data_IF_804239517921
#
_entry.id   IF_804239517921
#
_cell.length_a   1.000
_cell.length_b   1.000
_cell.length_c   1.000
_cell.angle_alpha   90.00
_cell.angle_beta   90.00
_cell.angle_gamma   90.00
#
_symmetry.space_group_name_H-M   'P 1'
#
loop_
_entity.id
_entity.type
_entity.pdbx_description
1 polymer ?
#
# COMPACT_ATOMS: atom_id res chain seq x y z
N UNK A 1 -11.99 -18.28 -2.98
CA UNK A 1 -11.88 -17.11 -2.90
C UNK A 1 -11.00 -16.66 -1.01
N UNK A 2 -11.04 -17.24 -0.02
CA UNK A 2 -10.45 -16.75 0.94
C UNK A 2 -9.22 -17.17 1.21
N UNK A 3 -8.68 -18.72 0.99
CA UNK A 3 -7.77 -19.38 0.93
C UNK A 3 -6.39 -18.11 0.27
N UNK A 4 -6.68 -17.48 -1.02
CA UNK A 4 -6.30 -17.02 -2.59
C UNK A 4 -5.72 -15.74 -1.42
N UNK A 5 -7.14 -15.11 -0.90
CA UNK A 5 -6.81 -13.52 -0.40
C UNK A 5 -5.69 -13.72 1.24
N UNK A 6 -5.75 -15.17 1.72
CA UNK A 6 -4.82 -15.30 3.05
C UNK A 6 -3.21 -15.68 2.40
N UNK A 7 -3.17 -16.20 1.42
CA UNK A 7 -2.03 -16.64 0.60
C UNK A 7 -1.07 -14.75 0.45
N UNK A 8 -1.75 -14.56 -0.38
CA UNK A 8 -1.88 -13.26 -0.82
C UNK A 8 -1.03 -12.33 0.55
N UNK A 9 -2.32 -12.19 1.23
CA UNK A 9 -2.10 -11.64 2.39
C UNK A 9 -0.50 -11.78 3.24
N UNK A 10 -0.12 -12.73 3.31
CA UNK A 10 0.68 -13.33 3.87
C UNK A 10 2.33 -12.62 3.07
N UNK A 11 2.15 -12.78 1.73
CA UNK A 11 3.21 -12.77 0.70
C UNK A 11 3.35 -11.12 0.61
N UNK A 12 2.23 -9.95 0.86
CA UNK A 12 2.43 -8.73 1.35
C UNK A 12 3.03 -9.00 2.64
N UNK A 13 2.50 -9.41 3.78
CA UNK A 13 3.22 -8.89 4.97
C UNK A 13 4.96 -9.34 5.07
N UNK A 14 5.19 -10.44 4.04
CA UNK A 14 6.28 -11.19 4.27
C UNK A 14 7.24 -9.94 3.30
N UNK A 15 6.95 -9.07 2.46
CA UNK A 15 7.71 -8.12 1.61
C UNK A 15 7.27 -7.26 2.04
N UNK A 16 6.53 -6.44 3.38
CA UNK A 16 6.65 -5.51 4.04
C UNK A 16 7.88 -5.81 4.89
N UNK A 17 7.88 -6.78 5.79
CA UNK A 17 9.10 -6.85 7.47
C UNK A 17 10.18 -7.09 6.13
N UNK A 18 10.23 -7.84 5.61
CA UNK A 18 11.64 -7.68 4.22
C UNK A 18 12.09 -6.68 4.22
N UNK A 19 11.55 -5.45 3.19
CA UNK A 19 11.50 -4.55 3.17
C UNK A 19 11.84 -3.47 4.02
N UNK A 20 10.95 -3.70 5.45
CA UNK A 20 11.75 -3.14 6.92
C UNK A 20 12.88 -3.26 7.28
N UNK A 21 13.10 -4.61 7.21
CA UNK A 21 14.64 -5.17 7.98
C UNK A 21 15.74 -4.77 6.84
N UNK A 22 15.53 -4.47 5.45
CA UNK A 22 16.14 -4.44 4.24
C UNK A 22 16.77 -2.79 4.79
N UNK A 23 15.40 -1.76 5.20
CA UNK A 23 15.59 -0.31 5.35
C UNK A 23 16.47 0.39 6.49
N UNK A 24 16.02 -0.45 8.02
CA UNK A 24 16.89 -0.31 9.09
C UNK A 24 18.73 -0.82 8.83
N UNK A 25 18.88 -1.96 8.34
CA UNK A 25 20.13 -2.54 8.11
C UNK A 25 20.88 -1.78 7.08
N UNK A 26 20.59 -0.94 6.19
CA UNK A 26 20.90 -0.01 4.93
C UNK A 26 20.93 1.04 5.85
N UNK A 27 20.20 1.92 6.33
CA UNK A 27 20.25 2.66 7.48
C UNK A 27 21.44 3.13 8.45
N UNK A 28 21.41 1.70 9.17
CA UNK A 28 22.44 1.77 9.76
C UNK A 28 24.24 1.50 9.46
N UNK A 29 24.19 0.53 8.02
CA UNK A 29 25.06 1.06 7.05
C UNK A 29 25.68 2.29 6.47
N UNK A 30 24.65 3.13 6.47
CA UNK A 30 24.89 4.30 6.03
C UNK A 30 25.64 5.31 6.92
N UNK A 31 24.89 5.22 8.29
CA UNK A 31 25.43 5.73 9.92
C UNK A 31 26.80 5.37 10.05
N UNK A 32 27.19 4.06 10.06
CA UNK A 32 28.50 3.64 9.82
C UNK A 32 29.31 3.89 9.35
N UNK A 33 29.02 3.76 7.89
CA UNK A 33 29.95 4.54 6.64
C UNK A 33 30.34 5.90 6.74
N UNK A 34 29.39 6.49 7.11
CA UNK A 34 29.41 8.08 7.46
C UNK A 34 30.69 8.30 8.99
N UNK A 35 30.10 7.94 9.63
CA UNK A 35 31.14 7.65 10.80
C UNK A 35 32.14 7.00 10.70
N UNK A 36 32.81 6.03 10.08
CA UNK A 36 33.99 5.13 9.77
C UNK A 36 35.03 5.41 8.87
N UNK A 37 34.02 6.35 7.82
CA UNK A 37 35.20 6.41 6.70
C UNK A 37 34.87 7.95 6.18
N UNK A 38 34.00 8.91 6.68
CA UNK A 38 33.54 9.89 6.54
C UNK A 38 33.15 10.32 5.25
N UNK A 39 33.26 8.85 4.32
CA UNK A 39 31.78 9.14 3.05
C UNK A 39 30.78 8.29 3.08
N UNK A 40 29.81 9.11 2.86
CA UNK A 40 28.23 8.79 2.71
C UNK A 40 28.16 7.65 1.32
N UNK A 41 27.84 6.58 0.99
CA UNK A 41 27.74 5.92 0.25
C UNK A 41 26.74 6.35 -1.40
N UNK A 42 27.03 6.77 -2.29
CA UNK A 42 26.20 7.46 -3.29
C UNK A 42 25.22 6.87 -3.14
N UNK A 43 23.76 7.44 -3.57
CA UNK A 43 22.37 6.37 -4.11
C UNK A 43 21.66 5.80 -2.74
N UNK A 44 22.66 5.40 -1.54
CA UNK A 44 21.70 4.88 -0.32
C UNK A 44 20.72 5.67 0.24
N UNK A 45 20.91 6.84 -0.12
CA UNK A 45 19.76 8.17 0.22
C UNK A 45 18.42 8.03 -0.19
N UNK A 46 18.53 7.52 -1.78
CA UNK A 46 17.55 7.49 -2.88
C UNK A 46 16.84 6.04 -2.42
N UNK A 47 17.56 5.19 -2.16
CA UNK A 47 17.14 3.94 -2.16
C UNK A 47 16.66 3.71 -0.89
N UNK A 48 16.80 4.07 0.41
CA UNK A 48 16.58 4.46 1.48
C UNK A 48 14.79 5.15 1.76
N UNK A 49 14.68 6.24 0.92
CA UNK A 49 13.43 6.92 0.53
C UNK A 49 12.64 5.85 -0.19
N UNK A 50 13.10 4.80 -1.06
CA UNK A 50 11.84 4.14 -1.72
C UNK A 50 11.83 3.09 -1.02
N UNK A 51 12.10 2.45 0.10
CA UNK A 51 12.31 1.61 0.89
C UNK A 51 11.35 1.80 1.62
N UNK A 52 11.24 3.27 2.27
CA UNK A 52 10.17 4.10 3.06
C UNK A 52 8.88 3.80 2.32
N UNK A 53 8.60 4.18 1.04
CA UNK A 53 7.78 4.27 0.46
C UNK A 53 6.92 3.04 0.51
N UNK A 54 7.63 2.23 0.19
CA UNK A 54 7.52 0.64 0.15
C UNK A 54 6.77 -0.01 1.48
N UNK A 55 7.43 -0.01 2.78
CA UNK A 55 6.96 -0.24 3.20
C UNK A 55 5.80 0.92 4.25
N UNK A 56 5.73 1.58 3.70
CA UNK A 56 4.53 3.13 3.66
C UNK A 56 2.83 2.01 3.45
N UNK A 57 3.30 2.02 1.56
CA UNK A 57 2.45 1.74 1.15
C UNK A 57 1.95 0.12 1.36
N UNK A 58 3.02 -0.65 1.37
CA UNK A 58 2.20 -2.05 1.61
C UNK A 58 1.70 -2.11 3.34
N UNK A 59 2.57 -1.43 4.25
CA UNK A 59 1.76 -1.19 5.60
C UNK A 59 0.77 -0.84 5.67
N UNK A 60 0.34 0.51 4.47
CA UNK A 60 -1.26 0.96 4.32
C UNK A 60 -2.29 -0.30 4.12
N UNK A 61 -1.91 -1.07 2.91
CA UNK A 61 -2.25 -2.43 2.35
C UNK A 61 -2.50 -3.01 3.37
N UNK A 62 -1.70 -3.69 4.26
CA UNK A 62 -1.80 -4.25 5.83
C UNK A 62 -2.95 -3.76 6.68
N UNK A 63 -3.26 -2.36 6.97
CA UNK A 63 -3.45 -1.97 7.75
C UNK A 63 -5.09 -1.89 7.50
N UNK A 64 -5.67 -1.41 6.27
CA UNK A 64 -6.37 -1.76 5.68
C UNK A 64 -7.23 -3.01 6.22
N UNK A 65 -6.59 -4.01 5.26
CA UNK A 65 -6.95 -5.63 5.21
C UNK A 65 -7.30 -5.95 7.01
N UNK A 66 -6.87 -5.25 8.00
CA UNK A 66 -6.82 -6.06 9.37
C UNK A 66 -8.44 -5.34 10.14
N UNK A 67 -8.95 -4.16 8.98
CA UNK A 67 -9.96 -3.70 9.52
C UNK A 67 -9.59 -2.96 10.86
N UNK A 68 -8.30 -2.48 10.79
CA UNK A 68 -7.62 -1.36 11.80
C UNK A 68 -7.75 0.16 11.45
N UNK A 69 -9.44 0.18 10.96
CA UNK A 69 -9.80 1.54 10.58
C UNK A 69 -10.15 1.95 12.03
N UNK A 70 -9.06 2.32 12.96
CA UNK A 70 -9.12 3.03 14.05
C UNK A 70 -9.58 4.31 14.46
N UNK A 71 -10.33 4.47 13.33
CA UNK A 71 -11.58 5.71 14.23
C UNK A 71 -12.79 5.87 13.33
N UNK A 72 -13.26 5.11 12.22
CA UNK A 72 -14.45 4.70 11.95
C UNK A 72 -15.71 4.55 12.54
N UNK A 73 -15.04 2.96 13.35
CA UNK A 73 -16.16 2.47 14.26
C UNK A 73 -16.75 3.84 15.31
N UNK A 74 -16.04 5.12 15.72
CA UNK A 74 -16.49 5.62 16.59
C UNK A 74 -17.73 6.66 16.22
N UNK A 75 -17.32 6.98 14.82
CA UNK A 75 -18.38 8.07 14.25
C UNK A 75 -20.04 6.94 13.96
N UNK A 76 -19.33 6.03 13.18
CA UNK A 76 -20.38 4.65 13.15
C UNK A 76 -21.33 4.24 13.91
N UNK A 77 -20.57 4.32 15.30
CA UNK A 77 -21.16 3.21 16.86
C UNK A 77 -22.32 4.99 17.42
N UNK A 78 -22.13 5.78 16.72
CA UNK A 78 -23.53 6.63 16.94
C UNK A 78 -24.52 6.84 16.41
N UNK A 79 -24.43 6.15 14.90
CA UNK A 79 -25.51 5.72 13.63
C UNK A 79 -26.41 4.45 14.23
N UNK A 80 -27.69 4.29 13.87
CA UNK A 80 -28.25 3.42 13.86
C UNK A 80 -28.09 2.66 12.50
N UNK A 81 -28.41 0.96 13.16
CA UNK A 81 -27.78 -0.46 12.46
C UNK A 81 -28.24 -0.29 10.93
N UNK A 82 -29.42 0.07 10.92
CA UNK A 82 -29.79 0.34 9.38
C UNK A 82 -29.07 1.33 8.46
N UNK A 83 -28.32 2.26 8.69
CA UNK A 83 -27.72 2.89 8.54
C UNK A 83 -26.22 2.85 8.14
N UNK A 84 -25.78 1.56 8.77
CA UNK A 84 -24.08 1.72 8.46
C UNK A 84 -23.70 0.70 7.47
N UNK A 85 -24.70 -0.30 7.04
CA UNK A 85 -24.79 -1.02 5.67
C UNK A 85 -24.15 -0.03 4.29
N UNK A 86 -25.62 0.59 4.44
CA UNK A 86 -25.46 1.10 2.75
C UNK A 86 -23.80 2.31 2.77
N UNK A 87 -23.92 3.01 4.54
CA UNK A 87 -22.34 4.01 4.19
C UNK A 87 -21.20 3.58 4.02
N UNK A 88 -21.20 2.07 4.82
CA UNK A 88 -19.63 1.29 4.43
C UNK A 88 -19.83 1.02 3.28
N UNK A 89 -20.70 0.52 2.50
CA UNK A 89 -20.11 0.12 0.97
C UNK A 89 -20.08 1.23 0.17
N UNK A 90 -21.18 2.68 0.29
CA UNK A 90 -20.65 3.61 0.08
C UNK A 90 -19.19 4.19 0.16
N UNK A 91 -18.54 4.33 1.40
CA UNK A 91 -17.38 4.77 1.92
C UNK A 91 -16.33 3.74 1.11
N UNK A 92 -16.92 2.21 1.12
CA UNK A 92 -15.53 1.78 0.53
C UNK A 92 -15.84 1.73 -1.29
N UNK A 93 -16.94 2.11 -1.75
CA UNK A 93 -16.74 2.38 -3.29
C UNK A 93 -15.61 3.66 -3.48
N UNK A 94 -16.21 4.81 -2.65
CA UNK A 94 -15.64 5.95 -2.76
C UNK A 94 -14.10 6.26 -2.51
N UNK A 95 -13.65 4.93 -1.44
CA UNK A 95 -11.82 4.64 -1.46
C UNK A 95 -11.49 3.90 -2.82
N UNK A 96 -12.48 3.37 -3.49
CA UNK A 96 -11.88 2.17 -4.66
C UNK A 96 -11.57 2.83 -5.59
N UNK A 97 -12.63 4.11 -5.77
CA UNK A 97 -12.57 5.05 -6.93
C UNK A 97 -11.25 6.16 -6.96
N UNK A 98 -11.18 6.21 -5.67
CA UNK A 98 -10.02 7.24 -5.42
C UNK A 98 -9.09 6.55 -5.62
N UNK A 99 -8.89 5.35 -5.10
CA UNK A 99 -7.66 4.48 -5.31
C UNK A 99 -6.93 3.89 -6.74
N UNK A 100 -8.43 3.84 -7.60
CA UNK A 100 -8.09 3.72 -8.66
C UNK A 100 -7.84 4.32 -9.72
N UNK A 101 -8.17 5.46 -9.57
CA UNK A 101 -7.55 7.40 -9.75
C UNK A 101 -6.52 7.43 -9.67
N UNK A 102 -5.66 7.15 -8.29
CA UNK A 102 -4.48 7.57 -7.95
C UNK A 102 -3.74 6.48 -8.53
N UNK A 103 -3.97 5.30 -8.49
CA UNK A 103 -3.13 3.76 -9.62
C UNK A 103 -2.74 4.04 -11.01
N UNK A 104 -4.18 5.12 -11.89
CA UNK A 104 -3.99 5.31 -12.88
C UNK A 104 -2.63 6.38 -12.77
N UNK A 105 -2.69 7.48 -11.82
CA UNK A 105 -1.90 8.41 -11.95
C UNK A 105 -0.55 7.83 -11.85
N UNK A 106 -0.24 7.06 -10.93
CA UNK A 106 0.87 6.49 -10.64
C UNK A 106 1.48 5.27 -12.05
N UNK A 107 0.39 4.78 -12.49
CA UNK A 107 0.87 4.07 -13.81
C UNK A 107 1.90 5.07 -14.74
N UNK A 108 0.64 6.30 -15.00
CA UNK A 108 1.26 7.05 -16.40
C UNK A 108 2.60 7.81 -15.55
N UNK A 109 2.74 8.26 -14.32
CA UNK A 109 3.90 8.52 -13.48
C UNK A 109 5.33 7.35 -13.93
N UNK A 110 5.08 6.27 -13.78
CA UNK A 110 5.72 4.99 -13.93
C UNK A 110 6.68 5.18 -15.30
N UNK A 111 5.57 5.11 -16.56
CA UNK A 111 5.76 5.06 -17.25
C UNK A 111 6.53 6.47 -18.25
N UNK A 112 6.35 7.53 -17.46
CA UNK A 112 7.17 9.08 -18.24
C UNK A 112 8.39 8.37 -17.19
N UNK A 113 8.45 7.93 -15.81
CA UNK A 113 9.71 7.67 -15.21
C UNK A 113 10.48 6.65 -16.36
N UNK A 114 10.05 6.21 -16.84
CA UNK A 114 10.81 4.63 -17.53
C UNK A 114 11.39 4.96 -18.72
N UNK A 115 10.51 6.24 -19.25
CA UNK A 115 10.77 6.56 -20.44
C UNK A 115 11.49 7.80 -20.49
N UNK A 116 11.83 8.42 -19.42
CA UNK A 116 12.96 9.70 -19.36
C UNK A 116 14.24 9.32 -18.40
N UNK A 117 14.16 7.78 -17.79
CA UNK A 117 15.39 7.62 -17.19
C UNK A 117 16.66 7.49 -18.05
N UNK A 118 17.50 8.38 -17.50
CA UNK A 118 19.17 8.66 -17.56
C UNK A 118 19.18 7.28 -17.90
N UNK A 119 20.26 7.04 -18.93
CA UNK A 119 20.97 5.94 -18.75
C UNK A 119 22.03 5.37 -17.87
N UNK A 120 21.67 4.28 -16.92
CA UNK A 120 22.30 3.77 -16.06
C UNK A 120 21.15 4.03 -14.60
N UNK A 121 20.04 4.62 -14.69
CA UNK A 121 18.97 5.03 -13.81
C UNK A 121 17.47 4.15 -13.75
N UNK A 122 17.68 3.53 -14.65
CA UNK A 122 16.44 2.43 -15.05
C UNK A 122 15.91 1.46 -13.82
N UNK A 123 17.16 1.71 -12.65
CA UNK A 123 17.14 0.62 -11.78
C UNK A 123 15.96 1.50 -11.20
N UNK A 124 16.23 2.75 -10.69
CA UNK A 124 15.34 3.64 -9.87
C UNK A 124 13.58 3.80 -10.31
N UNK A 125 13.67 3.68 -12.02
CA UNK A 125 11.85 3.61 -12.77
C UNK A 125 11.73 2.59 -12.06
N UNK A 126 12.28 1.00 -12.02
CA UNK A 126 11.92 -0.06 -11.98
C UNK A 126 11.33 -0.32 -10.43
N UNK A 127 12.07 0.43 -9.53
CA UNK A 127 11.86 0.76 -8.15
C UNK A 127 10.22 1.27 -7.49
N UNK A 128 9.78 2.39 -8.83
CA UNK A 128 8.30 3.07 -8.85
C UNK A 128 7.44 2.44 -8.56
N UNK A 129 7.49 1.05 -9.80
CA UNK A 129 6.70 0.47 -9.90
C UNK A 129 5.73 -0.32 -8.81
N UNK A 130 6.10 -0.07 -7.42
CA UNK A 130 5.68 -0.16 -6.24
C UNK A 130 4.39 0.61 -6.15
N UNK A 131 4.43 1.83 -6.55
CA UNK A 131 3.45 2.63 -6.40
C UNK A 131 2.17 2.40 -7.03
N UNK A 132 2.10 2.26 -8.24
CA UNK A 132 0.89 1.97 -9.02
C UNK A 132 0.58 0.30 -8.59
N UNK A 133 1.40 -0.35 -8.39
CA UNK A 133 1.12 -1.91 -7.76
C UNK A 133 0.19 -1.91 -6.46
N UNK A 134 0.74 -1.14 -5.80
CA UNK A 134 0.22 -1.20 -4.23
C UNK A 134 -1.19 -0.22 -4.33
N UNK A 135 -1.40 0.67 -5.51
CA UNK A 135 -2.66 1.34 -5.08
C UNK A 135 -3.48 0.52 -5.96
N UNK A 136 -3.49 -0.05 -6.94
CA UNK A 136 -4.18 -0.90 -7.94
C UNK A 136 -4.60 -2.42 -6.93
N UNK A 137 -3.75 -2.61 -6.23
CA UNK A 137 -3.97 -3.80 -4.94
C UNK A 137 -4.99 -3.07 -3.84
N UNK A 138 -4.97 -2.02 -3.55
CA UNK A 138 -5.95 -1.43 -2.66
C UNK A 138 -7.27 -0.90 -3.25
N UNK A 139 -7.47 -0.40 -4.05
CA UNK A 139 -8.04 -0.44 -5.10
C UNK A 139 -8.96 -1.70 -5.38
N UNK A 140 -8.73 -2.63 -5.73
CA UNK A 140 -9.36 -4.27 -6.23
C UNK A 140 -9.56 -4.63 -4.67
N UNK A 141 -9.28 -4.54 -3.58
CA UNK A 141 -9.05 -4.85 -2.49
C UNK A 141 -10.80 -4.52 -1.85
N UNK A 142 -10.92 -2.69 -1.71
CA UNK A 142 -12.08 -2.18 -1.81
C UNK A 142 -13.44 -2.10 -2.55
N UNK A 143 -12.97 -2.55 -3.79
CA UNK A 143 -13.65 -2.78 -4.40
C UNK A 143 -14.55 -4.58 -4.28
N UNK A 144 -13.70 -5.53 -4.07
CA UNK A 144 -14.12 -6.98 -3.36
C UNK A 144 -14.91 -6.73 -2.21
N UNK A 145 -14.51 -5.84 -1.28
CA UNK A 145 -14.93 -5.42 -0.03
C UNK A 145 -16.27 -4.79 -0.69
N UNK A 146 -16.49 -3.93 -1.17
CA UNK A 146 -18.22 -2.95 -1.73
C UNK A 146 -18.64 -4.35 -2.29
N UNK A 147 -18.60 -4.95 -3.41
CA UNK A 147 -19.18 -6.77 -3.97
C UNK A 147 -19.65 -6.91 -2.93
N UNK A 148 -18.82 -7.83 -1.66
CA UNK A 148 -19.25 -8.64 -1.03
C UNK A 148 -20.08 -8.29 0.22
N UNK A 149 -19.99 -6.91 0.54
CA UNK A 149 -21.02 -6.48 1.24
C UNK A 149 -22.59 -6.03 0.65
N UNK A 150 -22.55 -5.74 -0.87
CA UNK A 150 -23.32 -5.58 -1.51
C UNK A 150 -24.00 -6.82 -1.77
N UNK A 151 -23.60 -8.22 -1.45
CA UNK A 151 -23.88 -9.32 -2.12
C UNK A 151 -24.03 -10.52 -0.73
N UNK A 152 -23.84 -10.00 0.33
CA UNK A 152 -24.24 -10.41 1.58
C UNK A 152 -26.11 -11.05 1.90
N UNK A 153 -26.17 -11.75 1.70
CA UNK A 153 -28.03 -11.54 1.60
C UNK A 153 -28.25 -11.66 3.40
N UNK A 154 -29.42 -10.88 3.74
CA UNK A 154 -29.72 -10.59 5.31
C UNK A 154 -30.04 -12.09 5.70
N UNK A 155 -28.87 -12.82 6.04
CA UNK A 155 -29.34 -13.88 7.04
C UNK A 155 -29.71 -13.73 8.29
N UNK A 156 -31.25 -13.47 7.95
CA UNK A 156 -32.05 -13.83 9.22
C UNK A 156 -31.54 -13.37 10.78
N UNK A 157 -31.89 -11.53 11.33
CA UNK A 157 -32.99 -11.89 11.84
C UNK A 157 -34.02 -10.57 12.22
#
# INVERSE_FOLDING_TARGET
MIRLERALARIEAAVAVAALVAMVLLSFLQILARNLFDTGLPGVDVLLRYLVLVVSLLGAVLAVRDRRHIRLDAAVGLLPEAWKRPLGVGFDLFSALVCGVLSWAAVRYWLEAWRYAEVGRHWLAALSIVLPLSLGLLSLHFLLRAWIGAHRPDAAE
#
